data_IF_326447219315
#
_entry.id   IF_326447219315
#
_cell.length_a   1.000
_cell.length_b   1.000
_cell.length_c   1.000
_cell.angle_alpha   90.00
_cell.angle_beta   90.00
_cell.angle_gamma   90.00
#
_symmetry.space_group_name_H-M   'P 1'
#
loop_
_entity.id
_entity.type
_entity.pdbx_description
1 polymer ?
#
# COMPACT_ATOMS: atom_id res chain seq x y z
N UNK A 1 -26.40 41.51 32.10
CA UNK A 1 -26.32 41.09 30.64
C UNK A 1 -25.20 40.45 29.65
N UNK A 2 -24.21 39.98 30.57
CA UNK A 2 -22.86 40.28 30.27
C UNK A 2 -22.06 38.91 30.50
N UNK A 3 -22.63 37.73 30.83
CA UNK A 3 -21.85 36.45 31.42
C UNK A 3 -22.03 35.36 30.24
N UNK A 4 -23.11 35.69 29.43
CA UNK A 4 -23.57 34.20 28.27
C UNK A 4 -22.90 34.81 27.49
N UNK A 5 -22.47 36.34 26.77
CA UNK A 5 -21.78 36.38 25.59
C UNK A 5 -20.21 35.63 25.83
N UNK A 6 -19.53 35.97 27.16
CA UNK A 6 -18.52 35.52 27.72
C UNK A 6 -17.84 33.76 27.32
N UNK A 7 -18.87 33.19 28.26
CA UNK A 7 -18.89 31.88 27.74
C UNK A 7 -19.31 31.23 26.93
N UNK A 8 -20.28 32.27 25.78
CA UNK A 8 -20.02 31.78 23.87
C UNK A 8 -18.61 32.08 23.56
N UNK A 9 -18.16 32.91 23.60
CA UNK A 9 -16.97 33.29 22.99
C UNK A 9 -15.97 32.82 23.52
N UNK A 10 -15.97 31.96 25.11
CA UNK A 10 -14.86 31.10 25.29
C UNK A 10 -14.77 29.92 25.23
N UNK A 11 -15.86 29.40 24.38
CA UNK A 11 -16.42 27.91 24.03
C UNK A 11 -16.33 27.93 22.75
N UNK A 12 -16.43 28.90 21.94
CA UNK A 12 -16.04 28.67 20.44
C UNK A 12 -14.86 29.01 20.13
N UNK A 13 -13.71 29.63 21.11
CA UNK A 13 -12.54 30.12 21.01
C UNK A 13 -11.79 28.62 20.96
N UNK A 14 -12.50 28.11 22.14
CA UNK A 14 -11.61 26.42 22.39
C UNK A 14 -12.32 25.53 21.09
N UNK A 15 -13.21 25.70 20.73
CA UNK A 15 -13.38 24.65 19.42
C UNK A 15 -12.24 24.90 18.13
N UNK A 16 -12.45 26.52 17.83
CA UNK A 16 -11.38 26.61 16.57
C UNK A 16 -10.11 26.40 17.28
N UNK A 17 -9.58 26.78 18.07
CA UNK A 17 -8.22 25.96 18.50
C UNK A 17 -7.53 24.83 18.26
N UNK A 18 -8.73 24.02 18.80
CA UNK A 18 -8.77 22.83 18.50
C UNK A 18 -8.67 22.07 17.14
N UNK A 19 -9.87 22.84 16.35
CA UNK A 19 -9.50 22.20 14.79
C UNK A 19 -7.98 23.00 13.91
N UNK A 20 -7.47 24.54 14.82
CA UNK A 20 -6.13 24.18 14.05
C UNK A 20 -5.17 23.53 14.38
N UNK A 21 -5.16 22.77 15.67
CA UNK A 21 -3.77 22.10 15.94
C UNK A 21 -4.43 20.84 15.25
N UNK A 22 -5.71 20.88 14.66
CA UNK A 22 -5.41 19.19 13.67
C UNK A 22 -5.29 19.46 12.17
N UNK A 23 -5.53 21.18 11.90
CA UNK A 23 -4.93 21.57 10.36
C UNK A 23 -3.50 21.44 10.40
N UNK A 24 -3.33 21.60 11.88
CA UNK A 24 -1.20 22.01 12.16
C UNK A 24 -1.05 20.61 11.95
N UNK A 25 -1.64 19.27 11.94
CA UNK A 25 -0.92 18.21 12.33
C UNK A 25 -1.01 17.62 10.59
N UNK A 26 -1.82 18.06 9.77
CA UNK A 26 -2.36 17.75 8.49
C UNK A 26 -1.02 18.69 7.60
N UNK A 27 -0.51 19.92 7.90
CA UNK A 27 -0.47 20.66 6.93
C UNK A 27 0.71 20.16 6.52
N UNK A 28 1.07 20.44 5.20
CA UNK A 28 1.87 19.77 4.44
C UNK A 28 3.78 20.50 5.01
N UNK A 29 4.78 20.28 4.97
CA UNK A 29 5.63 20.33 5.63
C UNK A 29 6.80 21.15 4.84
N UNK A 30 6.11 21.38 3.38
CA UNK A 30 6.71 22.26 2.44
C UNK A 30 5.72 23.34 2.53
N UNK A 31 4.54 23.78 2.21
CA UNK A 31 3.44 24.82 2.37
C UNK A 31 4.31 25.87 4.06
N UNK A 32 3.98 26.65 3.64
CA UNK A 32 4.20 27.90 4.52
C UNK A 32 3.33 28.04 5.56
N UNK A 33 3.81 28.17 6.85
CA UNK A 33 3.19 28.15 7.87
C UNK A 33 2.10 29.77 8.82
N UNK A 34 2.65 30.67 7.69
CA UNK A 34 2.62 32.30 8.42
C UNK A 34 0.70 32.14 8.24
N UNK A 35 0.51 31.75 7.59
CA UNK A 35 -1.06 32.04 7.74
C UNK A 35 -1.90 31.10 8.68
N UNK A 36 -1.51 30.30 9.26
CA UNK A 36 -1.73 29.32 10.29
C UNK A 36 -0.86 29.77 11.68
N UNK A 37 -0.20 30.60 11.45
CA UNK A 37 0.57 31.41 12.92
C UNK A 37 -0.48 32.39 12.99
N UNK A 38 -0.89 33.10 12.08
CA UNK A 38 -1.42 34.56 11.80
C UNK A 38 -2.81 34.17 12.63
N UNK A 39 -3.57 33.01 11.87
CA UNK A 39 -4.70 32.38 12.28
C UNK A 39 -4.92 32.12 13.92
N UNK A 40 -3.88 31.78 14.34
CA UNK A 40 -3.73 30.96 16.03
C UNK A 40 -3.76 32.66 16.80
N UNK A 41 -2.75 33.74 16.09
CA UNK A 41 -2.68 34.80 17.16
C UNK A 41 -3.99 35.15 16.76
N UNK A 42 -4.56 35.35 15.85
CA UNK A 42 -6.35 36.21 15.90
C UNK A 42 -7.47 35.54 16.90
N UNK A 43 -7.49 34.22 16.67
CA UNK A 43 -8.10 33.37 17.46
C UNK A 43 -7.66 33.73 19.08
N UNK A 44 -6.24 33.42 19.71
CA UNK A 44 -5.85 33.85 20.80
C UNK A 44 -6.38 34.93 21.84
N UNK A 45 -6.93 36.22 20.63
CA UNK A 45 -7.56 37.29 21.01
C UNK A 45 -9.01 37.34 21.67
N UNK A 46 -9.82 36.57 20.25
CA UNK A 46 -10.83 36.11 20.70
C UNK A 46 -12.08 37.05 21.30
N UNK A 47 -12.30 37.87 20.59
CA UNK A 47 -13.62 39.07 20.92
C UNK A 47 -14.28 38.69 19.99
N UNK A 48 -15.57 39.99 19.77
CA UNK A 48 -16.35 39.87 18.90
C UNK A 48 -16.12 40.31 17.63
N UNK A 49 -15.17 41.41 17.30
CA UNK A 49 -14.57 41.97 16.39
C UNK A 49 -13.68 41.29 15.33
N UNK A 50 -13.19 40.19 16.12
CA UNK A 50 -12.07 39.27 15.48
C UNK A 50 -12.57 37.92 14.46
N UNK A 51 -13.99 37.83 15.02
CA UNK A 51 -14.52 36.70 14.08
C UNK A 51 -14.40 36.95 12.51
N UNK A 52 -14.57 37.97 12.10
CA UNK A 52 -14.89 38.55 10.90
C UNK A 52 -13.33 38.27 10.57
N UNK A 53 -11.96 38.96 10.81
CA UNK A 53 -10.95 38.27 10.78
C UNK A 53 -10.14 37.11 10.93
N UNK A 54 -11.20 35.98 11.51
CA UNK A 54 -11.00 34.42 11.32
C UNK A 54 -12.03 34.05 10.12
N UNK A 55 -12.49 34.39 9.54
CA UNK A 55 -13.12 34.18 8.23
C UNK A 55 -11.84 34.33 7.15
N UNK A 56 -11.71 35.86 7.20
CA UNK A 56 -11.16 36.32 5.89
C UNK A 56 -9.75 35.85 6.14
N UNK A 57 -8.99 35.27 7.25
CA UNK A 57 -7.71 34.48 7.15
C UNK A 57 -8.30 32.78 7.09
N UNK A 58 -9.55 32.42 7.31
CA UNK A 58 -9.71 31.12 6.56
C UNK A 58 -9.58 30.98 4.88
N UNK A 59 -10.09 32.14 4.78
CA UNK A 59 -10.38 32.27 2.87
C UNK A 59 -9.16 32.46 2.32
N UNK A 60 -8.24 32.94 2.83
CA UNK A 60 -6.93 33.05 2.14
C UNK A 60 -6.06 31.85 2.79
N UNK A 61 -5.93 30.91 3.47
CA UNK A 61 -5.83 28.92 4.01
C UNK A 61 -6.57 28.54 2.82
N UNK A 62 -7.69 28.61 2.90
CA UNK A 62 -8.58 28.19 1.40
C UNK A 62 -7.69 27.97 -0.29
N UNK A 63 -7.95 29.12 -0.19
CA UNK A 63 -6.85 29.72 -1.58
C UNK A 63 -5.43 28.85 -1.68
N UNK A 64 -4.47 29.45 -0.37
CA UNK A 64 -3.34 28.74 -0.43
C UNK A 64 -3.34 27.33 -0.46
N UNK A 65 -4.70 26.52 0.40
CA UNK A 65 -4.67 24.98 0.13
C UNK A 65 -4.54 24.31 -1.41
N UNK A 66 -5.48 25.42 -2.36
CA UNK A 66 -6.14 24.72 -3.58
C UNK A 66 -4.78 25.50 -4.05
N UNK A 67 -4.28 26.42 -4.57
CA UNK A 67 -3.26 26.70 -5.50
C UNK A 67 -1.80 25.91 -4.79
N UNK A 68 -1.78 25.00 -3.44
CA UNK A 68 -0.43 24.57 -3.65
C UNK A 68 -1.15 22.88 -3.92
N UNK A 69 -2.54 22.08 -3.84
CA UNK A 69 -2.61 21.41 -4.39
C UNK A 69 -3.18 21.33 -6.14
N UNK A 70 -3.27 22.01 -6.48
CA UNK A 70 -3.55 22.33 -7.86
C UNK A 70 -2.37 22.21 -9.13
N UNK A 71 -1.40 22.34 -7.92
CA UNK A 71 0.36 22.26 -8.91
C UNK A 71 1.03 21.34 -8.46
N UNK A 72 0.23 20.53 -7.18
CA UNK A 72 0.82 18.94 -7.19
C UNK A 72 0.23 18.18 -8.78
N UNK A 73 1.32 17.38 -9.27
CA UNK A 73 0.95 16.44 -10.10
C UNK A 73 -0.42 15.58 -9.70
N UNK A 74 -1.78 15.77 -10.49
CA UNK A 74 -3.05 15.14 -9.91
C UNK A 74 -2.85 13.84 -9.06
N UNK A 75 -3.23 13.35 -8.06
CA UNK A 75 -3.02 12.44 -7.65
C UNK A 75 -4.44 11.32 -8.06
N UNK A 76 -4.13 11.21 -9.34
CA UNK A 76 -4.76 9.97 -10.13
C UNK A 76 -4.73 8.86 -10.12
N UNK A 77 -4.02 8.32 -8.66
CA UNK A 77 -4.22 7.19 -8.34
C UNK A 77 -5.22 7.21 -6.84
N UNK A 78 -6.44 7.84 -7.57
CA UNK A 78 -7.62 7.68 -6.22
C UNK A 78 -7.61 5.90 -5.85
N UNK A 79 -6.70 5.80 -4.59
CA UNK A 79 -6.93 4.25 -3.76
C UNK A 79 -6.18 4.33 -3.19
N UNK A 80 -6.94 3.62 -1.84
CA UNK A 80 -5.99 2.99 -0.79
C UNK A 80 -4.94 2.36 -1.50
N UNK A 81 -4.12 1.96 -0.90
CA UNK A 81 -3.07 0.86 -1.21
C UNK A 81 -3.71 -0.25 -1.59
N UNK A 82 -4.89 -0.79 -0.69
CA UNK A 82 -5.25 -1.96 -0.65
C UNK A 82 -6.31 -1.95 -1.78
N UNK A 83 -6.57 -1.13 -2.61
CA UNK A 83 -7.36 -0.82 -4.39
C UNK A 83 -6.11 -1.41 -4.78
N UNK A 84 -4.82 -1.35 -4.57
CA UNK A 84 -3.65 -1.98 -5.62
C UNK A 84 -3.37 -3.56 -5.67
N UNK A 85 -3.79 -4.32 -4.39
CA UNK A 85 -3.63 -5.30 -3.79
C UNK A 85 -4.51 -6.19 -4.51
N UNK A 86 -3.64 -7.78 -4.62
CA UNK A 86 -4.75 -8.71 -4.73
C UNK A 86 -4.86 -9.18 -3.57
N UNK A 87 -6.51 -9.12 -3.68
CA UNK A 87 -7.39 -9.83 -2.63
C UNK A 87 -6.77 -11.02 -1.92
N UNK A 88 -6.34 -11.70 -2.45
CA UNK A 88 -5.39 -13.00 -1.70
C UNK A 88 -4.67 -12.57 -1.07
N UNK A 89 -3.59 -11.26 -0.85
CA UNK A 89 -2.23 -10.33 -0.31
C UNK A 89 -3.41 -9.64 0.73
N UNK A 90 -4.55 -8.87 0.34
CA UNK A 90 -5.38 -8.72 1.54
C UNK A 90 -5.76 -9.63 2.53
N UNK A 91 -6.01 -10.65 2.06
CA UNK A 91 -6.74 -11.34 3.05
C UNK A 91 -6.06 -11.99 3.60
N UNK A 92 -4.50 -12.26 3.55
CA UNK A 92 -3.43 -13.16 4.22
C UNK A 92 -2.50 -12.17 5.11
N UNK A 93 -2.73 -11.09 4.91
CA UNK A 93 -1.28 -10.18 5.12
C UNK A 93 -1.34 -8.78 5.96
N UNK A 94 -3.12 -8.48 5.27
CA UNK A 94 -3.73 -6.27 5.43
C UNK A 94 -3.80 -6.42 7.01
N UNK A 95 -4.33 -7.34 8.02
CA UNK A 95 -4.60 -7.34 9.25
C UNK A 95 -3.21 -7.21 10.06
N UNK A 96 -2.10 -7.94 9.54
CA UNK A 96 -1.07 -7.49 10.21
C UNK A 96 -0.04 -6.40 9.91
N UNK A 97 -0.47 -5.88 8.49
CA UNK A 97 0.27 -4.68 8.20
C UNK A 97 -0.75 -3.53 8.89
N UNK A 98 -1.85 -3.44 9.01
CA UNK A 98 -3.01 -2.92 9.91
C UNK A 98 -2.51 -2.41 11.40
N UNK A 99 -1.88 -3.66 12.05
CA UNK A 99 -1.56 -3.85 13.04
C UNK A 99 0.31 -3.38 13.15
N UNK A 100 0.62 -3.05 12.47
CA UNK A 100 2.10 -2.64 12.56
C UNK A 100 2.96 -3.95 12.56
N UNK A 101 2.02 -5.07 12.75
CA UNK A 101 3.57 -6.19 12.37
C UNK A 101 3.85 -6.83 10.95
N UNK A 102 4.96 -6.06 10.57
CA UNK A 102 5.68 -5.47 9.05
C UNK A 102 5.90 -7.12 8.59
N UNK A 103 6.71 -7.46 9.17
CA UNK A 103 7.73 -8.79 8.98
C UNK A 103 6.54 -10.29 9.04
N UNK A 104 5.41 -9.86 9.43
CA UNK A 104 4.76 -11.42 9.48
C UNK A 104 3.74 -10.91 8.44
N UNK A 105 3.11 -9.52 7.93
CA UNK A 105 2.73 -9.06 7.11
C UNK A 105 3.34 -9.59 5.75
N UNK A 106 4.58 -9.07 5.18
CA UNK A 106 5.66 -9.83 4.16
C UNK A 106 5.60 -10.98 4.19
N UNK A 107 6.00 -11.68 5.56
CA UNK A 107 5.99 -12.87 5.16
C UNK A 107 4.72 -13.78 4.73
N UNK A 108 3.38 -13.44 5.55
CA UNK A 108 2.55 -14.20 4.81
C UNK A 108 1.83 -13.84 3.23
N UNK A 109 2.11 -12.54 2.67
CA UNK A 109 2.13 -11.80 1.34
C UNK A 109 2.89 -13.02 0.67
N UNK A 110 4.25 -13.56 0.70
CA UNK A 110 4.67 -14.24 0.63
C UNK A 110 4.02 -16.08 0.31
N UNK A 111 4.16 -16.51 1.79
CA UNK A 111 3.72 -17.60 1.95
C UNK A 111 2.17 -17.38 0.72
N UNK A 112 1.29 -16.47 0.83
CA UNK A 112 0.19 -16.74 -0.27
C UNK A 112 0.53 -16.78 -1.53
N UNK A 113 1.54 -15.95 -1.86
CA UNK A 113 1.94 -16.88 -3.36
C UNK A 113 2.32 -17.98 -3.42
N UNK A 114 3.02 -18.66 -3.05
CA UNK A 114 3.11 -20.21 -2.87
C UNK A 114 1.92 -21.10 -2.42
N UNK A 115 1.18 -21.06 -1.59
CA UNK A 115 0.15 -21.19 -1.46
C UNK A 115 -0.95 -21.50 -3.02
N UNK A 116 -0.87 -20.11 -3.21
CA UNK A 116 -1.57 -20.43 -4.43
C UNK A 116 -1.14 -21.32 -5.58
N UNK A 117 0.39 -21.10 -5.83
CA UNK A 117 1.02 -22.45 -7.20
C UNK A 117 0.65 -23.80 -6.31
N UNK A 118 0.88 -24.14 -5.24
CA UNK A 118 0.15 -25.71 -5.01
C UNK A 118 -1.63 -25.50 -4.90
N UNK A 119 -2.11 -24.84 -4.70
CA UNK A 119 -3.67 -24.97 -4.84
C UNK A 119 -3.84 -25.03 -6.19
N UNK A 120 -3.33 -24.16 -7.11
CA UNK A 120 -3.44 -24.74 -8.58
C UNK A 120 -2.92 -25.74 -9.50
N UNK A 121 -1.91 -26.44 -8.82
CA UNK A 121 -0.93 -27.38 -9.45
C UNK A 121 -1.44 -28.81 -8.36
N UNK A 122 -2.33 -28.50 -7.29
CA UNK A 122 -1.88 -29.86 -6.51
C UNK A 122 -0.86 -30.53 -6.20
N UNK A 123 0.44 -29.90 -6.39
CA UNK A 123 1.70 -30.01 -6.41
C UNK A 123 2.30 -29.97 -4.89
N UNK A 124 2.91 -30.91 -3.50
CA UNK A 124 3.06 -30.75 -2.38
C UNK A 124 4.62 -30.75 -2.11
N UNK A 125 4.81 -29.52 -2.82
CA UNK A 125 6.44 -28.87 -2.88
C UNK A 125 6.58 -27.48 -2.08
N UNK A 126 7.82 -26.74 -1.39
CA UNK A 126 7.97 -25.53 -1.22
C UNK A 126 9.26 -25.25 -1.66
N UNK A 127 9.12 -23.83 -2.25
CA UNK A 127 10.38 -22.85 -2.09
C UNK A 127 10.35 -23.30 -3.84
N UNK A 128 11.68 -23.24 -3.93
CA UNK A 128 12.59 -23.23 -5.18
C UNK A 128 12.01 -24.92 -6.01
N UNK A 129 12.17 -25.86 -5.41
CA UNK A 129 11.55 -27.08 -5.91
C UNK A 129 10.27 -26.82 -6.14
N UNK A 130 9.07 -26.44 -5.86
CA UNK A 130 7.91 -25.98 -6.33
C UNK A 130 8.02 -25.46 -7.69
N UNK A 131 8.85 -24.60 -7.43
CA UNK A 131 9.01 -23.25 -8.48
C UNK A 131 9.72 -23.94 -9.80
N UNK A 132 10.31 -25.03 -9.30
CA UNK A 132 11.24 -25.76 -10.73
C UNK A 132 10.16 -26.83 -11.06
N UNK A 133 9.83 -27.18 -10.24
CA UNK A 133 8.67 -28.76 -11.14
C UNK A 133 6.99 -27.77 -12.03
N UNK A 134 7.00 -26.86 -11.38
CA UNK A 134 5.86 -26.32 -11.54
C UNK A 134 5.94 -25.56 -12.99
N UNK A 135 7.11 -24.74 -13.19
CA UNK A 135 7.08 -23.93 -13.98
C UNK A 135 8.26 -24.47 -15.16
N UNK A 136 8.55 -25.33 -15.05
CA UNK A 136 10.08 -25.73 -15.87
C UNK A 136 9.65 -25.52 -17.77
N UNK A 137 10.87 -25.35 -17.93
CA UNK A 137 10.33 -25.39 -19.60
C UNK A 137 10.50 -26.66 -19.95
N UNK A 138 11.18 -28.18 -19.33
CA UNK A 138 11.00 -29.29 -20.62
C UNK A 138 9.10 -29.77 -19.75
N UNK A 139 8.87 -29.69 -18.81
CA UNK A 139 7.51 -30.28 -18.46
C UNK A 139 6.77 -29.57 -17.67
N UNK A 140 6.64 -27.85 -18.16
CA UNK A 140 5.43 -27.22 -17.52
C UNK A 140 4.31 -28.24 -16.98
N UNK A 141 3.68 -27.34 -15.53
CA UNK A 141 2.10 -27.21 -15.39
C UNK A 141 1.90 -26.40 -15.32
N UNK A 142 2.41 -24.81 -15.08
CA UNK A 142 1.63 -23.73 -15.78
C UNK A 142 2.58 -22.87 -16.13
N UNK A 143 2.44 -22.50 -17.27
CA UNK A 143 3.28 -21.28 -17.89
C UNK A 143 2.28 -20.00 -18.25
N UNK A 144 3.27 -19.00 -17.83
CA UNK A 144 2.98 -17.28 -17.83
C UNK A 144 2.77 -17.18 -19.14
N UNK A 145 3.35 -17.68 -20.23
CA UNK A 145 3.53 -17.43 -21.49
C UNK A 145 3.50 -18.07 -22.82
N UNK A 146 3.38 -17.68 -23.97
CA UNK A 146 3.86 -19.17 -25.02
C UNK A 146 5.26 -19.70 -25.34
N UNK A 147 5.89 -20.90 -24.75
CA UNK A 147 6.81 -21.83 -25.16
C UNK A 147 7.59 -21.95 -26.82
N UNK A 148 6.53 -21.10 -27.57
CA UNK A 148 6.88 -21.17 -29.12
C UNK A 148 7.47 -20.40 -29.88
N UNK A 149 7.65 -19.47 -28.82
CA UNK A 149 9.15 -18.25 -29.18
C UNK A 149 10.20 -17.87 -28.32
N UNK A 150 11.04 -17.32 -27.98
CA UNK A 150 12.28 -16.33 -27.71
C UNK A 150 11.52 -15.90 -26.80
N UNK A 151 10.76 -15.27 -26.66
CA UNK A 151 9.89 -13.88 -25.89
C UNK A 151 9.29 -14.63 -24.61
N UNK A 152 8.10 -15.74 -24.90
CA UNK A 152 7.81 -16.39 -23.90
C UNK A 152 8.29 -16.93 -23.60
N UNK A 153 9.91 -18.07 -23.86
CA UNK A 153 10.53 -18.83 -22.85
C UNK A 153 11.35 -18.18 -21.98
N UNK A 154 12.28 -16.70 -22.31
CA UNK A 154 12.54 -15.73 -21.41
C UNK A 154 11.82 -15.14 -20.74
N UNK A 155 10.30 -15.05 -21.13
CA UNK A 155 9.43 -14.40 -19.65
C UNK A 155 9.14 -15.51 -18.64
N UNK A 156 9.18 -16.74 -19.11
CA UNK A 156 8.65 -18.13 -18.21
C UNK A 156 10.26 -18.52 -17.61
N UNK A 157 11.01 -18.17 -17.93
CA UNK A 157 12.94 -18.24 -17.05
C UNK A 157 12.57 -17.01 -16.11
N UNK A 158 12.47 -15.76 -16.44
CA UNK A 158 12.55 -14.72 -15.36
C UNK A 158 11.57 -14.56 -14.49
N UNK A 159 10.42 -15.55 -14.70
CA UNK A 159 9.96 -15.18 -13.94
C UNK A 159 9.82 -16.54 -12.41
N UNK A 160 10.87 -18.10 -13.07
CA UNK A 160 11.38 -18.61 -12.46
C UNK A 160 12.17 -18.16 -11.29
N UNK A 161 13.29 -17.34 -12.15
CA UNK A 161 14.03 -16.61 -10.86
C UNK A 161 13.80 -15.77 -10.51
N UNK A 162 12.75 -15.30 -10.93
CA UNK A 162 11.79 -14.05 -9.79
C UNK A 162 11.56 -14.56 -8.57
N UNK A 163 10.41 -15.78 -8.90
CA UNK A 163 9.86 -16.44 -7.65
C UNK A 163 10.56 -17.38 -7.03
N UNK A 164 12.08 -18.11 -7.33
CA UNK A 164 12.69 -18.94 -6.53
C UNK A 164 13.77 -17.40 -5.56
N UNK A 165 14.44 -16.10 -6.37
CA UNK A 165 14.88 -15.00 -5.72
C UNK A 165 13.90 -14.81 -4.21
N UNK A 166 12.55 -14.61 -4.89
CA UNK A 166 11.36 -14.20 -3.81
C UNK A 166 11.19 -15.10 -2.48
N UNK A 167 11.41 -16.39 -3.02
CA UNK A 167 11.35 -17.72 -1.87
C UNK A 167 12.72 -17.10 -1.02
N UNK A 168 13.88 -17.20 -1.61
CA UNK A 168 15.29 -17.34 -0.95
C UNK A 168 15.36 -16.55 0.10
N UNK A 169 15.20 -15.08 -0.61
CA UNK A 169 15.41 -13.36 -0.27
C UNK A 169 14.75 -12.93 0.61
N UNK A 170 13.30 -13.32 0.42
CA UNK A 170 12.69 -12.64 1.57
C UNK A 170 11.99 -13.62 2.28
N UNK A 171 11.18 -14.74 1.85
CA UNK A 171 10.69 -15.49 2.35
C UNK A 171 11.37 -16.48 3.57
N UNK A 172 12.25 -16.73 3.24
CA UNK A 172 12.79 -17.74 4.34
C UNK A 172 13.87 -16.96 5.02
N UNK A 173 14.52 -16.05 4.92
CA UNK A 173 14.78 -15.50 6.17
C UNK A 173 13.56 -15.09 7.19
N UNK A 174 12.56 -14.40 6.89
CA UNK A 174 11.46 -14.30 7.72
C UNK A 174 11.33 -15.08 8.10
N UNK A 175 10.79 -16.17 8.09
CA UNK A 175 10.82 -17.74 8.58
C UNK A 175 11.43 -17.84 9.47
N UNK A 176 12.68 -17.65 9.59
CA UNK A 176 13.82 -18.34 10.81
C UNK A 176 14.72 -17.05 11.17
N UNK A 177 14.62 -15.65 10.81
CA UNK A 177 14.67 -14.55 11.90
C UNK A 177 13.69 -13.59 12.12
N UNK A 178 13.86 -12.93 13.15
CA UNK A 178 13.16 -12.28 13.96
C UNK A 178 13.57 -10.78 13.81
N UNK A 179 14.73 -10.31 13.18
CA UNK A 179 15.62 -9.26 12.47
C UNK A 179 14.82 -9.00 11.61
N UNK A 180 14.45 -7.49 11.57
CA UNK A 180 13.69 -6.64 10.30
C UNK A 180 13.76 -5.39 10.12
N UNK A 181 14.20 -5.37 8.45
CA UNK A 181 14.50 -3.73 9.30
C UNK A 181 13.26 -2.72 8.04
N UNK A 182 11.95 -3.88 7.90
CA UNK A 182 11.11 -3.54 7.63
C UNK A 182 10.39 -2.06 8.32
N UNK A 183 9.89 -1.21 7.97
CA UNK A 183 9.11 0.09 7.94
C UNK A 183 7.68 0.22 7.27
N UNK A 184 6.66 0.98 6.99
CA UNK A 184 5.02 0.93 6.61
C UNK A 184 5.37 0.92 4.79
N UNK A 185 6.61 2.16 4.82
CA UNK A 185 6.65 1.92 3.39
C UNK A 185 7.16 0.82 2.65
N UNK A 186 8.57 0.04 3.11
CA UNK A 186 8.97 -1.11 2.74
C UNK A 186 8.32 -2.48 2.31
N UNK A 187 7.61 -2.23 3.64
CA UNK A 187 6.21 -3.53 3.93
C UNK A 187 5.16 -3.29 2.52
N UNK A 188 4.54 -2.46 2.30
CA UNK A 188 4.01 -1.86 0.97
C UNK A 188 4.63 -2.53 -0.22
N UNK A 189 5.92 -1.75 -0.59
CA UNK A 189 6.95 -2.41 -1.66
C UNK A 189 6.69 -3.86 -1.75
N UNK A 190 7.15 -4.57 -0.53
CA UNK A 190 6.61 -6.04 -0.49
C UNK A 190 5.21 -6.55 -0.60
N UNK A 191 4.01 -5.79 -0.20
CA UNK A 191 2.61 -6.61 -0.30
C UNK A 191 2.65 -6.67 -1.87
N UNK A 192 2.78 -5.01 -2.67
CA UNK A 192 3.24 -5.02 -4.12
C UNK A 192 3.22 -5.56 -5.17
N UNK A 193 4.62 -5.93 -4.42
CA UNK A 193 5.47 -6.63 -5.57
C UNK A 193 4.45 -8.82 -5.05
N UNK A 194 4.57 -8.71 -3.78
CA UNK A 194 3.78 -10.09 -3.58
C UNK A 194 2.56 -10.33 -4.56
N UNK A 195 1.47 -9.42 -4.94
CA UNK A 195 0.13 -8.86 -5.47
C UNK A 195 0.45 -9.02 -6.49
N UNK A 196 1.64 -8.71 -7.69
CA UNK A 196 2.26 -8.74 -8.52
C UNK A 196 2.71 -10.00 -8.72
N UNK A 197 3.14 -10.67 -8.13
CA UNK A 197 3.77 -12.39 -8.05
C UNK A 197 2.34 -13.10 -8.17
N UNK A 198 1.48 -13.00 -7.26
CA UNK A 198 -0.22 -13.35 -7.36
C UNK A 198 -0.86 -13.63 -8.66
N UNK A 199 -1.19 -12.52 -9.15
CA UNK A 199 -1.64 -12.00 -9.96
C UNK A 199 -0.75 -12.61 -11.24
N UNK A 200 0.04 -13.12 -11.57
CA UNK A 200 1.33 -13.62 -12.58
C UNK A 200 0.86 -15.32 -12.50
N UNK A 201 0.87 -15.83 -11.01
CA UNK A 201 0.15 -16.93 -10.60
C UNK A 201 -1.01 -17.47 -10.97
N UNK A 202 -1.91 -16.09 -11.02
CA UNK A 202 -3.41 -16.54 -10.82
C UNK A 202 -3.73 -16.47 -12.47
N UNK A 203 -2.96 -15.44 -13.78
CA UNK A 203 -3.01 -15.85 -14.93
C UNK A 203 -2.12 -16.97 -15.82
N UNK A 204 -1.63 -17.78 -14.98
CA UNK A 204 -1.12 -18.78 -16.13
C UNK A 204 -1.47 -20.16 -15.88
N UNK A 205 -1.29 -20.53 -17.02
CA UNK A 205 -2.16 -21.29 -18.15
C UNK A 205 -1.78 -22.48 -17.51
N UNK A 206 -2.90 -23.59 -17.36
CA UNK A 206 -2.44 -25.13 -17.26
C UNK A 206 -2.44 -25.82 -18.60
N UNK A 207 -1.05 -26.30 -18.70
CA UNK A 207 -0.30 -27.25 -19.65
C UNK A 207 -1.50 -28.68 -19.41
N UNK A 208 -2.09 -28.77 -20.41
CA UNK A 208 -2.97 -29.97 -21.12
C UNK A 208 -1.88 -30.77 -21.51
N UNK A 209 -1.86 -31.90 -20.83
CA UNK A 209 -1.11 -33.28 -21.23
C UNK A 209 -1.63 -34.05 -22.56
N UNK A 210 -1.26 -33.87 -23.58
CA UNK A 210 -1.77 -34.58 -24.71
C UNK A 210 -1.20 -36.40 -24.48
N UNK A 211 -2.46 -37.02 -24.20
CA UNK A 211 -2.66 -38.70 -23.82
C UNK A 211 -1.94 -39.03 -25.44
N UNK A 212 -0.84 -39.68 -25.55
CA UNK A 212 -0.63 -40.25 -26.33
C UNK A 212 -1.36 -41.17 -26.55
N UNK A 213 -2.02 -41.55 -26.91
CA UNK A 213 -2.87 -43.16 -27.34
C UNK A 213 -1.37 -44.03 -28.00
N UNK A 214 -1.02 -45.08 -27.14
CA UNK A 214 -0.34 -46.01 -27.94
C UNK A 214 -1.28 -46.94 -28.97
N UNK A 215 -1.32 -46.84 -29.74
CA UNK A 215 -1.68 -47.59 -30.69
C UNK A 215 -1.15 -49.23 -30.72
#
# INVERSE_FOLDING_TARGET
MFDGEIYIIGTIKTYIEGDIKKLRHLWPNDLSKELLCTLEKIVQKADRDTLSEIRDQITQIEELTDDYFSKQPSNAVPGNIIDFLHPKIVESSYTQFRSGLFRDAVFNAFVAVFDLIREKTKIDRDGADLVAEVFSLAKPKLVFSSLKNASGINEQKGFIQILQGAYQGIRNPKAHSLETDLNEVKTIQYLVFASLLVRRVDEARKVKIKKKYKI
#
